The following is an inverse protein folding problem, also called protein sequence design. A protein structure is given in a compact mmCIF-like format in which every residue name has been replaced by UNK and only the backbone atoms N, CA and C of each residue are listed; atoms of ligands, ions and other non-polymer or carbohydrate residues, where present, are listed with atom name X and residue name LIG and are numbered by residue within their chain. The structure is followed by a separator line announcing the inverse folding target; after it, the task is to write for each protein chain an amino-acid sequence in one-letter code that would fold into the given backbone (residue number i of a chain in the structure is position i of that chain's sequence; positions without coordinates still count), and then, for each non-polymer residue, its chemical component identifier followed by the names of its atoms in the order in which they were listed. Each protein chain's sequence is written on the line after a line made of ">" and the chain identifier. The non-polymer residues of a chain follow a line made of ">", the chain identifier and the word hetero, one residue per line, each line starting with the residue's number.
data_IF_636981083078
#
_entry.id   IF_636981083078
#
_cell.length_a   1.000
_cell.length_b   1.000
_cell.length_c   1.000
_cell.angle_alpha   90.00
_cell.angle_beta   90.00
_cell.angle_gamma   90.00
#
_symmetry.space_group_name_H-M   'P 1'
#
loop_
_entity.id
_entity.type
_entity.pdbx_description
1 polymer ?
#
# COMPACT_ATOMS: atom_id res chain seq x y z
N UNK A 1 4.92 -0.47 6.50
CA UNK A 1 4.29 0.59 5.80
C UNK A 1 2.94 1.12 6.62
N UNK A 2 2.59 2.41 6.83
CA UNK A 2 1.10 2.52 7.13
C UNK A 2 0.95 3.79 6.26
N UNK A 3 0.00 3.28 5.60
CA UNK A 3 -0.78 3.77 4.65
C UNK A 3 -1.73 4.86 5.54
N UNK A 4 -1.70 6.12 5.80
CA UNK A 4 -2.28 7.52 6.06
C UNK A 4 -3.30 7.63 5.05
N UNK A 5 -4.41 7.84 5.18
CA UNK A 5 -5.81 8.34 4.63
C UNK A 5 -6.65 9.16 5.16
N UNK A 6 -7.19 9.81 4.74
CA UNK A 6 -8.25 10.36 4.88
C UNK A 6 -9.46 9.78 4.47
N UNK A 7 -10.50 9.86 6.00
CA UNK A 7 -11.61 9.15 5.47
C UNK A 7 -13.08 9.87 5.85
N UNK A 8 -14.04 9.95 5.70
CA UNK A 8 -15.09 10.92 5.97
C UNK A 8 -15.80 10.35 7.49
N UNK A 9 -16.13 10.79 8.20
CA UNK A 9 -16.51 10.54 9.59
C UNK A 9 -17.16 9.40 10.00
N UNK A 10 -18.52 9.55 9.64
CA UNK A 10 -19.51 8.46 9.51
C UNK A 10 -19.25 7.36 8.56
N UNK A 11 -17.80 7.13 7.70
CA UNK A 11 -17.51 5.82 7.34
C UNK A 11 -16.29 5.03 8.49
N UNK A 12 -15.64 5.94 9.04
CA UNK A 12 -14.78 5.61 10.80
C UNK A 12 -15.62 5.10 11.13
N UNK A 13 -16.74 5.84 11.71
CA UNK A 13 -17.40 5.36 12.85
C UNK A 13 -18.30 3.95 12.20
N UNK A 14 -18.36 3.26 10.92
CA UNK A 14 -18.78 2.29 10.40
C UNK A 14 -17.81 1.32 10.55
N UNK A 15 -16.69 1.12 10.61
CA UNK A 15 -15.33 0.73 10.27
C UNK A 15 -15.10 0.40 12.16
N UNK A 16 -15.17 1.21 13.02
CA UNK A 16 -15.01 1.12 13.99
C UNK A 16 -16.25 0.11 14.98
N UNK A 17 -17.10 0.59 14.16
CA UNK A 17 -18.85 -0.37 14.98
C UNK A 17 -18.61 -1.54 14.07
N UNK A 18 -17.68 -2.68 13.07
CA UNK A 18 -17.60 -3.39 12.91
C UNK A 18 -18.78 -3.30 11.54
N UNK A 19 -19.31 -2.32 11.46
CA UNK A 19 -20.58 -2.59 10.33
C UNK A 19 -19.89 -2.34 8.87
N UNK A 20 -18.71 -2.27 8.25
CA UNK A 20 -17.95 -1.50 7.32
C UNK A 20 -16.59 -2.58 7.43
N UNK A 21 -16.38 -3.46 6.77
CA UNK A 21 -15.30 -4.41 6.15
C UNK A 21 -14.20 -3.82 5.41
N UNK A 22 -14.90 -3.16 4.07
CA UNK A 22 -14.41 -3.23 2.73
C UNK A 22 -14.39 -1.84 2.62
N UNK A 23 -13.20 -1.44 2.02
CA UNK A 23 -12.86 0.05 1.89
C UNK A 23 -11.91 -0.13 0.50
N UNK A 24 -13.21 1.43 -0.62
CA UNK A 24 -12.66 1.28 -2.18
C UNK A 24 -11.78 2.70 -2.64
N UNK A 25 -10.94 2.11 -3.04
CA UNK A 25 -10.25 3.51 -3.13
C UNK A 25 -9.20 3.36 -4.40
N UNK A 26 -9.97 4.79 -5.01
CA UNK A 26 -8.67 4.87 -6.44
C UNK A 26 -7.52 5.60 -6.30
N UNK A 27 -6.03 4.64 -6.38
CA UNK A 27 -5.26 5.38 -5.86
C UNK A 27 -4.52 5.45 -7.83
N UNK A 28 -4.02 7.37 -7.73
CA UNK A 28 -3.70 7.87 -8.54
C UNK A 28 -3.87 8.77 -9.23
N UNK A 29 -4.98 9.78 -8.82
CA UNK A 29 -5.11 11.40 -9.06
C UNK A 29 -4.43 11.84 -7.96
N UNK A 30 -4.03 12.18 -6.59
CA UNK A 30 -3.54 13.09 -6.06
C UNK A 30 -2.80 12.43 -5.00
N UNK A 31 -2.49 10.85 -4.60
CA UNK A 31 -2.20 10.14 -3.32
C UNK A 31 -0.40 10.24 -3.52
N UNK A 32 -0.43 10.35 -2.83
CA UNK A 32 1.33 10.71 -2.18
C UNK A 32 1.93 9.55 -1.22
N UNK A 33 2.91 8.83 -0.96
CA UNK A 33 3.48 8.18 -0.53
C UNK A 33 4.66 8.30 0.05
N UNK A 34 4.98 8.58 1.33
CA UNK A 34 5.71 9.16 2.36
C UNK A 34 7.01 8.38 2.66
N UNK A 35 8.26 8.17 1.79
CA UNK A 35 9.19 7.08 2.79
C UNK A 35 9.84 7.33 3.34
N UNK A 36 10.71 6.43 4.22
CA UNK A 36 11.83 7.32 5.13
C UNK A 36 13.01 6.09 5.03
N UNK A 37 13.91 6.31 4.63
CA UNK A 37 15.03 5.41 5.14
C UNK A 37 15.77 4.99 6.21
N UNK A 38 16.95 3.83 6.36
CA UNK A 38 17.14 4.05 7.92
C UNK A 38 18.01 5.15 7.98
N UNK A 39 17.94 5.94 7.55
CA UNK A 39 19.53 7.06 7.75
C UNK A 39 18.56 8.50 8.37
N UNK A 40 16.54 8.24 7.95
CA UNK A 40 15.88 9.14 8.46
C UNK A 40 15.84 10.28 7.12
N UNK A 41 16.49 9.95 5.98
CA UNK A 41 15.82 10.75 4.64
C UNK A 41 14.64 10.62 4.39
N UNK A 42 13.34 11.43 4.23
CA UNK A 42 12.51 11.54 3.81
C UNK A 42 12.22 11.88 2.37
N UNK A 43 11.33 11.24 1.80
CA UNK A 43 10.89 11.49 0.46
C UNK A 43 9.59 10.94 0.12
N UNK A 44 8.40 12.30 -0.58
CA UNK A 44 7.31 11.79 -0.65
C UNK A 44 7.08 11.85 -2.39
N UNK A 45 6.55 10.63 -2.55
CA UNK A 45 6.57 10.07 -4.15
C UNK A 45 4.89 9.87 -4.50
N UNK A 46 4.63 10.27 -5.49
CA UNK A 46 3.27 10.39 -6.01
C UNK A 46 2.86 8.81 -6.70
N UNK A 47 1.89 8.11 -6.10
CA UNK A 47 1.41 7.00 -6.77
C UNK A 47 0.68 7.37 -8.07
N UNK A 48 1.38 6.17 -8.95
CA UNK A 48 0.62 6.59 -10.09
C UNK A 48 0.30 5.21 -11.12
N UNK A 49 -0.22 4.25 -10.04
CA UNK A 49 -1.03 2.90 -10.34
C UNK A 49 -0.58 1.85 -8.91
N UNK A 50 -1.11 1.12 -9.06
CA UNK A 50 -1.27 -0.17 -8.06
C UNK A 50 -2.26 -1.05 -8.79
N UNK A 51 -1.05 -2.53 -8.41
CA UNK A 51 -2.35 -3.97 -9.02
C UNK A 51 -1.74 -4.85 -8.07
N UNK A 52 -2.58 -6.03 -8.11
CA UNK A 52 -1.96 -7.04 -7.30
C UNK A 52 -0.91 -7.82 -7.78
N UNK A 53 -0.32 -8.44 -7.42
CA UNK A 53 0.95 -9.29 -8.47
C UNK A 53 0.50 -10.69 -8.79
N UNK A 54 0.81 -10.94 -10.05
CA UNK A 54 -0.01 -12.41 -10.58
C UNK A 54 0.91 -13.15 -9.80
N UNK A 55 1.16 -14.45 -9.56
CA UNK A 55 1.48 -15.46 -8.87
C UNK A 55 2.81 -15.47 -9.21
N UNK A 56 3.25 -15.81 -11.00
CA UNK A 56 4.62 -15.44 -11.19
C UNK A 56 5.07 -14.57 -10.75
N UNK A 57 4.54 -13.04 -10.74
CA UNK A 57 5.14 -12.15 -10.27
C UNK A 57 5.70 -12.24 -8.44
N UNK A 58 4.76 -12.67 -8.06
CA UNK A 58 4.87 -12.71 -6.59
C UNK A 58 6.16 -13.78 -5.84
N UNK A 59 6.09 -15.08 -6.60
CA UNK A 59 7.21 -15.75 -6.68
C UNK A 59 8.55 -14.68 -7.05
N UNK A 60 8.33 -14.22 -8.03
CA UNK A 60 9.68 -13.51 -8.40
C UNK A 60 9.96 -12.51 -7.26
N UNK A 61 9.22 -11.88 -6.92
CA UNK A 61 9.43 -10.98 -5.82
C UNK A 61 10.15 -11.72 -4.54
N UNK A 62 9.55 -12.55 -4.42
CA UNK A 62 9.44 -12.77 -2.69
C UNK A 62 11.01 -13.95 -2.61
N UNK A 63 11.67 -14.33 -4.38
CA UNK A 63 12.96 -14.99 -3.84
C UNK A 63 14.12 -14.13 -4.54
N UNK A 64 13.29 -13.00 -4.76
CA UNK A 64 14.88 -11.47 -5.26
C UNK A 64 14.60 -10.86 -3.56
N UNK A 65 13.97 -10.88 -2.54
CA UNK A 65 14.19 -10.34 -1.43
C UNK A 65 13.92 -11.46 -0.47
N UNK A 66 14.72 -12.01 -0.74
CA UNK A 66 14.18 -13.58 0.92
C UNK A 66 14.38 -12.78 2.29
N UNK A 67 15.07 -11.02 2.60
CA UNK A 67 14.82 -10.74 3.89
C UNK A 67 13.60 -9.92 4.23
N UNK A 68 12.98 -10.42 3.24
CA UNK A 68 11.47 -9.53 3.79
C UNK A 68 10.01 -11.07 4.08
N UNK A 69 9.55 -10.77 5.43
CA UNK A 69 9.48 -12.00 5.65
C UNK A 69 8.05 -12.09 5.14
N UNK A 70 7.30 -12.42 4.04
CA UNK A 70 6.01 -12.55 4.00
C UNK A 70 5.35 -13.67 3.66
N UNK A 71 4.42 -13.29 3.98
CA UNK A 71 3.18 -13.87 4.35
C UNK A 71 2.12 -14.73 3.21
N UNK A 72 2.21 -16.23 3.02
CA UNK A 72 1.87 -16.98 2.21
C UNK A 72 0.42 -16.98 1.73
N UNK A 73 -0.42 -16.50 2.72
CA UNK A 73 -2.03 -16.33 2.61
C UNK A 73 -1.98 -15.13 2.45
N UNK A 74 -1.67 -14.38 2.35
CA UNK A 74 -1.92 -12.77 1.69
C UNK A 74 -1.04 -12.46 0.13
N UNK A 75 -2.09 -11.92 -0.63
CA UNK A 75 -1.16 -11.60 -1.88
C UNK A 75 -0.60 -10.08 -1.75
N UNK A 76 0.92 -10.31 -2.57
CA UNK A 76 1.74 -9.05 -2.80
C UNK A 76 0.56 -7.79 -3.54
N UNK A 77 0.77 -6.37 -2.93
CA UNK A 77 0.15 -5.51 -3.76
C UNK A 77 1.25 -4.47 -4.12
N UNK A 78 1.78 -4.49 -5.55
CA UNK A 78 2.38 -3.99 -6.25
C UNK A 78 2.08 -2.32 -6.43
N UNK A 79 2.89 -1.30 -5.37
CA UNK A 79 2.46 0.29 -5.69
C UNK A 79 3.51 0.76 -7.12
N UNK A 80 3.08 0.98 -7.33
CA UNK A 80 4.07 2.14 -8.84
C UNK A 80 3.95 3.69 -8.23
N UNK A 81 5.31 4.13 -8.17
CA UNK A 81 5.39 5.04 -7.51
C UNK A 81 6.33 6.05 -8.70
N UNK A 82 6.36 7.34 -8.42
CA UNK A 82 7.00 8.10 -8.94
C UNK A 82 7.63 9.56 -8.27
N UNK A 83 8.85 10.34 -8.55
CA UNK A 83 8.91 11.57 -7.70
C UNK A 83 8.00 12.47 -8.39
N UNK A 84 7.71 13.10 -7.38
CA UNK A 84 7.20 14.61 -7.11
C UNK A 84 7.25 15.62 -7.61
#
# INVERSE_FOLDING_TARGET
>A
MLLKAKIKAKYLDAIIAGKKTMEFRQFGKNDVMTVEDENGRIVDLKIIGMHEASDAMAYDIANANPEIDWNSTEPIMVIKVAPL
#
